data_IF_297981795389
#
_entry.id   IF_297981795389
#
_cell.length_a   1.000
_cell.length_b   1.000
_cell.length_c   1.000
_cell.angle_alpha   90.00
_cell.angle_beta   90.00
_cell.angle_gamma   90.00
#
_symmetry.space_group_name_H-M   'P 1'
#
loop_
_entity.id
_entity.type
_entity.pdbx_description
1 polymer ?
#
# COMPACT_ATOMS: atom_id res chain seq x y z
N UNK A 1 -13.26 16.75 30.27
CA UNK A 1 -14.58 15.57 30.79
C UNK A 1 -15.30 15.97 29.58
N UNK A 2 -15.81 14.62 29.57
CA UNK A 2 -16.96 14.20 28.09
C UNK A 2 -18.23 15.20 28.61
N UNK A 3 -18.65 15.67 27.88
CA UNK A 3 -20.12 16.88 28.28
C UNK A 3 -21.66 15.75 28.81
N UNK A 4 -21.11 14.36 27.64
CA UNK A 4 -21.98 13.42 27.96
C UNK A 4 -22.12 12.86 29.07
N UNK A 5 -20.62 13.05 29.98
CA UNK A 5 -20.29 12.14 31.30
C UNK A 5 -21.15 13.03 32.42
N UNK A 6 -20.59 14.56 32.39
CA UNK A 6 -21.66 15.36 33.04
C UNK A 6 -23.02 15.19 33.08
N UNK A 7 -23.62 15.49 32.01
CA UNK A 7 -25.13 15.14 32.03
C UNK A 7 -25.51 14.27 32.67
N UNK A 8 -25.02 12.71 32.33
CA UNK A 8 -25.08 11.51 32.81
C UNK A 8 -25.26 11.64 34.69
N UNK A 9 -24.12 11.96 34.66
CA UNK A 9 -24.15 12.08 36.43
C UNK A 9 -25.17 13.04 36.87
N UNK A 10 -25.56 14.07 36.38
CA UNK A 10 -26.45 15.32 36.67
C UNK A 10 -28.13 14.11 36.92
N UNK A 11 -28.17 13.59 35.74
CA UNK A 11 -29.23 13.18 35.59
C UNK A 11 -29.56 11.78 36.75
N UNK A 12 -28.21 11.10 37.18
CA UNK A 12 -28.35 9.83 37.89
C UNK A 12 -28.34 10.15 39.19
N UNK A 13 -27.73 11.14 39.58
CA UNK A 13 -27.69 11.99 41.01
C UNK A 13 -29.39 12.67 41.19
N UNK A 14 -30.01 13.70 40.55
CA UNK A 14 -31.45 13.72 40.70
C UNK A 14 -32.15 12.30 40.38
N UNK A 15 -32.08 11.41 39.76
CA UNK A 15 -33.44 10.38 40.09
C UNK A 15 -32.76 9.38 41.21
N UNK A 16 -31.45 9.35 41.60
CA UNK A 16 -31.45 9.15 42.90
C UNK A 16 -31.57 9.40 44.30
N UNK A 17 -31.68 10.77 44.17
CA UNK A 17 -32.74 11.40 45.70
C UNK A 17 -33.92 11.53 45.40
N UNK A 18 -34.19 11.82 44.14
CA UNK A 18 -36.03 11.61 43.92
C UNK A 18 -36.50 10.08 44.76
N UNK A 19 -35.33 8.88 44.29
CA UNK A 19 -35.85 7.68 44.58
C UNK A 19 -35.51 7.27 46.02
N UNK A 20 -34.74 8.35 46.89
CA UNK A 20 -34.44 8.03 47.88
C UNK A 20 -35.60 8.52 48.78
N UNK A 21 -36.04 9.82 48.37
CA UNK A 21 -37.06 10.61 48.97
C UNK A 21 -38.77 9.61 48.65
N UNK A 22 -38.94 8.72 47.94
CA UNK A 22 -40.40 8.24 47.62
C UNK A 22 -39.83 6.91 48.28
N UNK A 23 -38.61 5.89 48.21
CA UNK A 23 -38.37 4.72 49.09
C UNK A 23 -38.27 5.23 51.12
N UNK A 24 -37.86 6.27 51.45
CA UNK A 24 -38.17 6.84 52.47
C UNK A 24 -39.43 7.07 53.26
N UNK A 25 -40.48 7.29 51.96
CA UNK A 25 -41.63 8.02 52.29
C UNK A 25 -42.44 6.21 52.26
N UNK A 26 -42.02 5.61 51.59
CA UNK A 26 -42.64 3.93 51.46
C UNK A 26 -42.58 3.18 52.63
N UNK A 27 -41.45 3.60 53.31
CA UNK A 27 -40.74 2.82 54.44
C UNK A 27 -40.99 3.66 56.14
N UNK A 28 -41.58 5.14 55.67
CA UNK A 28 -42.01 5.67 57.07
C UNK A 28 -43.71 5.35 57.08
N UNK A 29 -44.38 5.11 55.76
CA UNK A 29 -46.30 4.44 55.82
C UNK A 29 -45.58 2.89 56.55
N UNK A 30 -44.76 2.08 56.11
CA UNK A 30 -45.14 0.53 56.71
C UNK A 30 -44.60 0.53 58.43
N UNK A 31 -43.30 1.66 58.52
CA UNK A 31 -42.77 1.81 60.18
C UNK A 31 -44.21 2.40 60.62
N UNK A 32 -44.82 3.58 60.58
CA UNK A 32 -46.24 3.89 61.12
C UNK A 32 -47.25 3.03 61.15
N UNK A 33 -47.07 1.94 60.19
CA UNK A 33 -48.55 0.73 60.31
C UNK A 33 -49.56 1.24 59.41
N UNK A 34 -49.46 2.28 58.94
CA UNK A 34 -49.97 3.10 57.44
C UNK A 34 -50.21 2.50 55.96
N UNK A 35 -51.22 2.32 55.63
CA UNK A 35 -51.37 1.67 54.25
C UNK A 35 -50.70 2.87 53.42
N UNK A 36 -49.90 1.91 52.41
CA UNK A 36 -48.68 2.22 51.27
C UNK A 36 -49.39 3.04 49.90
N UNK A 37 -50.84 2.25 49.82
CA UNK A 37 -51.57 3.22 48.73
C UNK A 37 -51.45 5.00 49.16
N UNK A 38 -51.25 5.49 50.32
CA UNK A 38 -51.17 6.91 50.95
C UNK A 38 -50.00 7.50 50.35
N UNK A 39 -49.04 6.57 49.52
CA UNK A 39 -47.81 7.02 48.69
C UNK A 39 -47.56 7.78 47.57
N UNK A 40 -47.36 8.87 48.10
CA UNK A 40 -47.12 10.02 47.26
C UNK A 40 -45.47 10.32 46.81
N UNK A 41 -45.20 10.92 45.90
CA UNK A 41 -43.71 11.52 46.15
C UNK A 41 -43.30 12.85 47.11
N UNK A 42 -44.23 12.83 47.78
CA UNK A 42 -44.31 14.20 48.75
C UNK A 42 -44.24 13.65 50.04
N UNK A 43 -44.42 12.60 50.16
CA UNK A 43 -44.94 12.24 52.06
C UNK A 43 -43.65 11.83 52.86
N UNK A 44 -42.51 11.22 52.21
CA UNK A 44 -41.34 11.61 53.55
C UNK A 44 -41.26 12.98 53.60
N UNK A 45 -40.89 14.16 52.57
CA UNK A 45 -41.27 15.43 53.15
C UNK A 45 -42.01 16.18 53.76
N UNK A 46 -43.04 15.57 53.77
CA UNK A 46 -44.57 16.33 54.20
C UNK A 46 -44.27 15.64 55.86
N UNK A 47 -43.41 14.47 56.12
CA UNK A 47 -43.18 13.98 57.26
C UNK A 47 -42.42 14.60 58.09
N UNK A 48 -41.06 15.15 57.67
CA UNK A 48 -40.30 15.70 57.58
C UNK A 48 -40.41 16.88 58.35
N UNK A 49 -41.55 17.70 57.75
CA UNK A 49 -41.99 19.03 57.67
C UNK A 49 -42.84 19.42 58.70
N UNK A 50 -43.41 18.64 59.08
CA UNK A 50 -44.32 18.19 60.12
C UNK A 50 -43.79 17.26 61.55
N UNK A 51 -42.59 16.98 62.10
CA UNK A 51 -42.05 16.09 62.60
C UNK A 51 -41.98 16.91 64.34
N UNK A 52 -42.14 17.98 64.30
CA UNK A 52 -42.43 18.69 65.81
C UNK A 52 -43.56 18.72 66.00
N UNK A 53 -44.59 17.94 65.23
CA UNK A 53 -45.99 18.54 65.24
C UNK A 53 -46.26 17.12 66.79
N UNK A 54 -46.98 17.71 67.25
CA UNK A 54 -47.17 16.74 68.41
C UNK A 54 -47.78 15.39 68.81
N UNK A 55 -48.60 14.86 67.76
CA UNK A 55 -49.38 13.98 66.84
C UNK A 55 -48.00 13.28 66.13
N UNK A 56 -47.00 13.75 65.39
CA UNK A 56 -46.02 13.26 64.84
C UNK A 56 -44.46 12.92 65.45
N UNK A 57 -44.38 14.24 66.53
CA UNK A 57 -43.03 14.13 67.01
C UNK A 57 -43.15 12.48 67.99
N UNK A 58 -44.12 11.58 68.40
CA UNK A 58 -43.82 10.33 68.87
C UNK A 58 -43.46 9.32 67.78
N UNK A 59 -43.56 9.42 66.57
CA UNK A 59 -43.24 8.08 65.59
C UNK A 59 -41.83 8.84 64.83
N UNK A 60 -41.15 10.36 65.74
CA UNK A 60 -39.78 11.02 65.27
C UNK A 60 -38.65 9.62 64.91
N UNK A 61 -38.78 8.92 65.81
CA UNK A 61 -37.71 7.95 65.48
C UNK A 61 -37.54 7.02 64.66
N UNK A 62 -38.73 6.46 64.34
CA UNK A 62 -39.20 5.57 62.75
C UNK A 62 -39.21 6.43 61.42
N UNK A 63 -39.44 7.63 61.78
CA UNK A 63 -39.43 8.33 60.69
C UNK A 63 -38.06 8.87 60.23
N UNK A 64 -36.86 9.15 61.11
CA UNK A 64 -35.61 9.11 60.73
C UNK A 64 -34.86 7.61 60.14
N UNK A 65 -35.36 7.01 60.59
CA UNK A 65 -34.74 5.26 60.58
C UNK A 65 -35.51 4.93 58.98
N UNK A 66 -36.50 5.34 59.06
CA UNK A 66 -37.28 5.07 57.37
C UNK A 66 -36.34 5.80 56.66
N UNK A 67 -36.18 7.27 56.71
CA UNK A 67 -35.16 8.58 56.07
C UNK A 67 -33.66 7.84 55.58
N UNK A 68 -33.00 6.91 57.15
CA UNK A 68 -31.69 7.13 57.05
C UNK A 68 -31.69 5.23 55.92
N UNK A 69 -32.26 4.65 56.02
CA UNK A 69 -32.57 3.48 55.08
C UNK A 69 -32.80 3.88 54.10
N UNK A 70 -33.88 4.69 53.25
CA UNK A 70 -33.97 5.06 52.17
C UNK A 70 -32.97 6.22 51.41
N UNK A 71 -32.68 7.01 51.91
CA UNK A 71 -31.67 7.30 51.48
C UNK A 71 -30.25 6.56 51.21
N UNK A 72 -29.90 5.91 52.18
CA UNK A 72 -28.33 5.33 52.59
C UNK A 72 -28.52 4.48 51.74
N UNK A 73 -29.43 3.29 51.44
CA UNK A 73 -29.84 2.57 50.60
C UNK A 73 -29.47 3.07 48.74
N UNK A 74 -30.35 4.15 48.49
CA UNK A 74 -30.12 4.60 47.13
C UNK A 74 -29.00 5.66 46.94
N UNK A 75 -27.99 5.88 48.34
CA UNK A 75 -26.86 6.49 48.29
C UNK A 75 -25.79 5.79 47.70
N UNK A 76 -25.96 3.89 47.96
CA UNK A 76 -25.13 3.15 47.62
C UNK A 76 -25.18 2.78 46.35
N UNK A 77 -26.52 2.73 45.90
CA UNK A 77 -26.87 2.32 44.44
C UNK A 77 -25.97 3.87 43.69
N UNK A 78 -26.00 4.80 44.06
CA UNK A 78 -25.48 5.56 43.41
C UNK A 78 -24.12 6.00 43.18
N UNK A 79 -23.38 5.75 44.35
CA UNK A 79 -22.55 5.75 44.21
C UNK A 79 -21.63 4.64 44.09
N UNK A 80 -22.48 3.44 43.33
CA UNK A 80 -22.01 2.16 42.55
C UNK A 80 -22.21 2.23 40.84
N UNK A 81 -23.07 3.11 40.83
CA UNK A 81 -23.51 3.85 39.48
C UNK A 81 -22.48 4.87 39.07
N UNK A 82 -22.06 5.51 39.78
CA UNK A 82 -20.87 6.63 39.78
C UNK A 82 -19.49 5.57 39.54
N UNK A 83 -19.36 4.99 40.60
CA UNK A 83 -17.98 4.09 40.09
C UNK A 83 -17.72 3.35 39.18
N UNK A 84 -19.19 2.87 38.49
CA UNK A 84 -18.77 2.08 37.40
C UNK A 84 -18.60 3.05 35.81
N UNK A 85 -19.50 4.12 36.02
CA UNK A 85 -19.24 5.13 35.48
C UNK A 85 -17.42 5.75 34.69
N UNK A 86 -16.82 6.17 35.93
CA UNK A 86 -16.16 6.84 36.15
C UNK A 86 -14.79 5.79 36.02
N UNK A 87 -14.89 4.52 36.85
CA UNK A 87 -13.77 3.57 37.03
C UNK A 87 -13.62 2.00 36.12
N UNK A 88 -14.74 1.75 35.54
CA UNK A 88 -14.96 0.43 35.00
C UNK A 88 -14.74 1.05 33.52
N UNK A 89 -14.43 2.37 32.98
CA UNK A 89 -14.26 2.39 31.47
C UNK A 89 -13.19 2.87 31.29
N UNK A 90 -11.79 3.31 32.22
CA UNK A 90 -10.66 3.60 32.26
C UNK A 90 -9.57 3.88 31.90
N UNK A 91 -9.77 2.65 30.74
CA UNK A 91 -8.49 1.83 30.21
C UNK A 91 -8.58 3.30 29.18
N UNK A 92 -7.64 4.19 29.86
CA UNK A 92 -6.83 5.32 28.35
C UNK A 92 -5.94 4.60 27.67
N UNK A 93 -6.57 4.30 26.30
CA UNK A 93 -6.46 4.14 25.14
C UNK A 93 -4.75 4.37 24.49
N UNK A 94 -4.10 3.94 24.80
CA UNK A 94 -2.49 4.83 24.60
C UNK A 94 -2.14 4.08 23.53
N UNK A 95 -2.47 3.35 22.72
CA UNK A 95 -1.96 2.89 21.57
C UNK A 95 -3.23 2.67 20.34
N UNK A 96 -4.41 3.42 20.71
CA UNK A 96 -5.74 3.48 19.85
C UNK A 96 -6.38 2.78 20.14
N UNK A 97 -7.80 2.69 19.36
CA UNK A 97 -8.59 1.73 19.58
C UNK A 97 -9.22 1.33 18.23
N UNK A 98 -8.83 0.06 17.28
CA UNK A 98 -9.04 -0.77 16.78
C UNK A 98 -10.14 -1.58 16.60
N UNK A 99 -10.95 -0.97 15.82
CA UNK A 99 -12.59 -1.97 16.07
C UNK A 99 -12.66 -2.13 14.02
N UNK A 100 -13.53 -2.61 14.36
CA UNK A 100 -14.37 -2.67 12.96
C UNK A 100 -15.47 -1.79 12.75
N UNK A 101 -15.04 -1.23 11.26
CA UNK A 101 -15.77 0.03 10.42
C UNK A 101 -17.17 -0.59 10.39
N UNK A 102 -18.29 0.24 10.69
CA UNK A 102 -19.84 -0.08 10.20
C UNK A 102 -20.19 0.89 8.89
N UNK A 103 -21.12 1.11 8.77
CA UNK A 103 -21.13 1.90 7.21
C UNK A 103 -21.12 3.38 7.29
N UNK A 104 -21.41 3.87 8.91
CA UNK A 104 -21.36 5.61 8.72
C UNK A 104 -19.71 5.58 8.43
N UNK A 105 -18.71 5.15 9.00
CA UNK A 105 -17.31 5.09 9.33
C UNK A 105 -16.74 5.08 7.84
N UNK A 106 -17.20 3.88 6.74
CA UNK A 106 -17.31 3.67 5.74
C UNK A 106 -17.66 4.89 4.11
N UNK A 107 -19.26 5.50 4.86
CA UNK A 107 -19.41 6.19 4.35
C UNK A 107 -18.96 7.88 4.24
N UNK A 108 -18.25 7.91 5.32
CA UNK A 108 -17.49 9.35 6.21
C UNK A 108 -16.00 9.31 5.50
N UNK A 109 -15.53 8.23 5.19
CA UNK A 109 -14.00 7.56 4.72
C UNK A 109 -14.10 7.83 3.19
N UNK A 110 -15.46 7.47 2.61
CA UNK A 110 -15.52 7.97 1.05
C UNK A 110 -15.77 6.25 0.49
N UNK A 111 -15.53 5.44 0.97
CA UNK A 111 -15.33 4.33 0.80
C UNK A 111 -17.25 3.37 -0.25
N UNK A 112 -18.08 4.17 -0.07
CA UNK A 112 -19.22 4.38 -0.65
C UNK A 112 -19.67 5.30 -1.92
N UNK A 113 -18.57 6.51 -1.72
CA UNK A 113 -19.03 7.67 -2.91
C UNK A 113 -18.77 7.74 -4.13
N UNK A 114 -17.73 6.98 -4.87
CA UNK A 114 -17.20 6.79 -6.07
C UNK A 114 -17.33 5.37 -7.11
N UNK A 115 -18.11 6.02 -8.15
CA UNK A 115 -18.86 4.71 -8.95
C UNK A 115 -17.47 4.07 -9.83
N UNK A 116 -16.23 4.27 -9.48
CA UNK A 116 -15.48 4.05 -10.92
C UNK A 116 -13.90 4.39 -10.48
N UNK A 117 -14.08 5.25 -9.50
CA UNK A 117 -12.06 5.60 -8.64
C UNK A 117 -11.92 4.55 -8.02
N UNK A 118 -11.00 4.38 -7.52
CA UNK A 118 -9.95 3.67 -6.70
C UNK A 118 -10.19 1.88 -6.41
N UNK A 119 -9.57 1.30 -5.70
CA UNK A 119 -8.74 -0.19 -5.73
C UNK A 119 -10.51 -0.44 -5.16
N UNK A 120 -10.92 -1.30 -5.57
CA UNK A 120 -11.95 -2.18 -5.21
C UNK A 120 -11.44 -2.89 -4.06
N UNK A 121 -11.43 -3.10 -2.47
CA UNK A 121 -11.18 -3.48 -1.49
C UNK A 121 -11.48 -4.65 -0.76
N UNK A 122 -13.41 -4.49 -1.03
CA UNK A 122 -14.47 -5.52 -0.91
C UNK A 122 -16.10 -5.20 -0.86
N UNK A 123 -16.32 -5.67 -0.36
CA UNK A 123 -18.17 -5.36 -0.62
C UNK A 123 -19.00 -5.81 0.90
N UNK A 124 -19.63 -4.50 1.23
CA UNK A 124 -20.49 -4.66 2.13
C UNK A 124 -22.39 -4.03 1.65
N UNK A 125 -22.88 -5.08 2.34
CA UNK A 125 -24.50 -4.64 1.73
C UNK A 125 -24.64 -4.11 0.32
N UNK A 126 -24.19 -5.50 -0.62
CA UNK A 126 -24.05 -5.62 -2.07
C UNK A 126 -23.66 -4.14 -2.90
N UNK A 127 -23.15 -3.28 -2.12
CA UNK A 127 -22.00 -2.27 -2.37
C UNK A 127 -20.71 -2.55 -2.21
N UNK A 128 -19.57 -2.30 -3.72
CA UNK A 128 -18.56 -2.39 -3.57
C UNK A 128 -17.55 -1.12 -2.55
N UNK A 129 -17.02 -1.26 -1.51
CA UNK A 129 -16.07 -0.86 -1.02
C UNK A 129 -14.59 -0.55 -2.10
N UNK A 130 -15.03 0.92 -2.20
CA UNK A 130 -13.58 1.26 -2.89
C UNK A 130 -12.67 2.71 -2.55
N UNK A 131 -11.15 2.16 -2.16
CA UNK A 131 -10.37 2.90 -1.26
C UNK A 131 -9.79 3.71 -2.51
N UNK A 132 -10.53 5.34 -2.02
CA UNK A 132 -10.53 6.14 -2.69
C UNK A 132 -8.74 7.28 -2.61
N UNK A 133 -8.01 7.62 -3.74
CA UNK A 133 -7.29 9.00 -3.89
C UNK A 133 -5.92 7.52 -4.07
N UNK A 134 -4.14 8.05 -4.31
CA UNK A 134 -2.88 7.69 -4.55
C UNK A 134 -2.53 6.91 -3.07
N UNK A 135 -3.41 6.10 -2.33
CA UNK A 135 -2.90 5.03 -1.29
C UNK A 135 -2.34 3.71 -1.96
N UNK A 136 -1.89 3.42 -1.71
CA UNK A 136 -0.87 1.48 -1.60
C UNK A 136 -2.07 0.74 -0.73
N UNK A 137 -2.04 -0.43 -1.49
CA UNK A 137 -2.51 -1.65 -0.62
C UNK A 137 -1.82 -2.89 -1.02
N UNK A 138 -1.82 -3.18 0.71
CA UNK A 138 -0.81 -4.83 0.48
C UNK A 138 -2.25 -6.27 0.88
N UNK A 139 -2.44 -6.93 -0.04
CA UNK A 139 -3.12 -8.68 0.35
C UNK A 139 -2.35 -9.40 0.69
N UNK A 140 -2.39 -10.01 1.81
CA UNK A 140 -1.82 -10.84 2.60
C UNK A 140 -3.12 -11.69 2.61
N UNK A 141 -2.48 -12.90 1.58
CA UNK A 141 -3.68 -13.88 1.19
C UNK A 141 -2.73 -15.27 1.11
N UNK A 142 -2.74 -16.64 1.85
CA UNK A 142 -2.74 -17.60 1.56
C UNK A 142 -3.02 -18.56 0.10
N UNK A 143 -2.21 -18.92 -0.47
CA UNK A 143 -2.28 -20.12 -1.76
C UNK A 143 -3.72 -20.53 -1.39
N UNK A 144 -4.90 -20.63 -2.40
CA UNK A 144 -5.35 -21.04 -2.82
C UNK A 144 -7.05 -20.31 -2.29
N UNK A 145 -6.59 -19.20 -1.88
CA UNK A 145 -7.72 -18.28 -0.61
C UNK A 145 -8.47 -17.34 -1.77
N UNK A 146 -8.53 -17.72 -3.12
CA UNK A 146 -9.29 -16.69 -3.88
C UNK A 146 -8.45 -15.28 -3.98
N UNK A 147 -7.23 -15.02 -4.04
CA UNK A 147 -6.85 -14.03 -4.10
C UNK A 147 -7.00 -12.96 -5.66
N UNK A 148 -6.68 -14.38 -6.85
CA UNK A 148 -7.11 -13.55 -8.23
C UNK A 148 -8.34 -13.58 -8.42
N UNK A 149 -9.75 -13.64 -7.91
CA UNK A 149 -11.45 -14.08 -8.27
C UNK A 149 -11.80 -12.80 -7.41
N UNK A 150 -11.07 -12.86 -5.99
CA UNK A 150 -11.73 -12.08 -5.26
C UNK A 150 -11.03 -10.34 -5.06
N UNK A 151 -10.22 -10.39 -5.55
CA UNK A 151 -9.38 -9.02 -5.43
C UNK A 151 -8.74 -8.55 -6.76
N UNK A 152 -7.90 -8.70 -7.48
CA UNK A 152 -7.41 -8.63 -8.57
C UNK A 152 -7.97 -8.55 -9.85
N UNK A 153 -8.75 -9.92 -10.75
CA UNK A 153 -9.42 -9.72 -11.35
C UNK A 153 -10.89 -8.58 -11.19
N UNK A 154 -11.80 -8.61 -10.30
CA UNK A 154 -12.64 -7.32 -9.78
C UNK A 154 -11.99 -6.56 -9.85
N UNK A 155 -10.23 -6.06 -9.77
CA UNK A 155 -10.16 -4.64 -10.23
C UNK A 155 -9.48 -4.44 -11.40
N UNK A 156 -8.97 -5.43 -12.15
CA UNK A 156 -9.06 -5.10 -13.23
C UNK A 156 -10.07 -4.95 -14.08
N UNK A 157 -11.75 -4.64 -13.90
CA UNK A 157 -12.44 -4.96 -14.59
C UNK A 157 -13.23 -3.77 -14.45
N UNK A 158 -13.24 -3.26 -12.67
CA UNK A 158 -13.62 -2.13 -12.27
C UNK A 158 -12.91 -1.06 -12.23
N UNK A 159 -11.19 -1.06 -12.48
CA UNK A 159 -10.31 -0.15 -12.44
C UNK A 159 -10.62 0.89 -13.95
N UNK A 160 -10.95 2.06 -13.61
CA UNK A 160 -11.27 3.09 -15.62
C UNK A 160 -9.83 3.22 -15.50
N UNK A 161 -8.81 3.91 -15.11
CA UNK A 161 -7.45 3.99 -15.53
C UNK A 161 -6.43 3.18 -15.58
N UNK A 162 -5.77 3.70 -16.23
CA UNK A 162 -3.78 2.32 -17.08
C UNK A 162 -3.53 1.66 -15.87
N UNK A 163 -3.59 0.08 -16.24
CA UNK A 163 -2.86 -0.86 -15.23
C UNK A 163 -1.60 -1.73 -15.98
N UNK A 164 -0.65 -1.99 -15.06
CA UNK A 164 0.83 -2.26 -15.40
C UNK A 164 0.55 -3.48 -14.03
N UNK A 165 0.43 -4.96 -14.63
CA UNK A 165 -0.08 -5.90 -14.14
C UNK A 165 1.08 -7.23 -14.23
N UNK A 166 1.98 -7.52 -13.23
CA UNK A 166 3.01 -8.46 -12.98
C UNK A 166 1.78 -9.86 -13.50
N UNK A 167 1.81 -11.15 -14.33
CA UNK A 167 0.96 -11.78 -14.45
C UNK A 167 2.04 -12.86 -14.51
N UNK A 168 2.06 -13.91 -13.98
CA UNK A 168 2.99 -15.07 -13.65
C UNK A 168 2.44 -16.04 -14.66
N UNK A 169 1.39 -16.01 -14.52
CA UNK A 169 0.12 -17.11 -15.25
C UNK A 169 -0.40 -17.09 -16.06
N UNK A 170 -0.32 -15.69 -16.78
CA UNK A 170 -1.09 -14.62 -17.55
C UNK A 170 -3.03 -14.76 -17.72
N UNK A 171 -3.35 -15.49 -16.47
CA UNK A 171 -4.83 -15.61 -16.36
C UNK A 171 -5.40 -14.54 -16.26
N UNK A 172 -4.87 -13.58 -15.79
CA UNK A 172 -5.70 -11.64 -15.66
C UNK A 172 -5.38 -11.37 -17.08
N UNK A 173 -4.01 -11.42 -17.97
CA UNK A 173 -4.59 -11.08 -19.52
C UNK A 173 -5.76 -11.33 -20.03
N UNK A 174 -5.66 -12.98 -19.89
CA UNK A 174 -6.68 -13.84 -21.27
C UNK A 174 -8.45 -13.16 -20.26
N UNK A 175 -8.75 -13.54 -18.83
CA UNK A 175 -9.92 -13.11 -18.39
C UNK A 175 -10.54 -11.96 -18.44
N UNK A 176 -9.63 -10.89 -18.51
CA UNK A 176 -9.59 -9.11 -18.59
C UNK A 176 -9.16 -8.15 -19.83
N UNK A 177 -8.32 -8.93 -20.75
CA UNK A 177 -8.05 -8.33 -21.84
C UNK A 177 -9.12 -7.46 -23.16
N UNK A 178 -10.02 -8.67 -22.90
CA UNK A 178 -11.02 -8.22 -24.04
C UNK A 178 -12.11 -7.19 -23.50
N UNK A 179 -12.38 -7.27 -22.12
CA UNK A 179 -13.07 -6.28 -21.39
C UNK A 179 -12.59 -5.32 -21.26
N UNK A 180 -11.33 -4.80 -21.04
CA UNK A 180 -10.34 -3.59 -20.88
C UNK A 180 -10.53 -2.71 -21.85
N UNK A 181 -10.41 -3.52 -23.67
CA UNK A 181 -10.09 -3.07 -24.68
C UNK A 181 -11.39 -2.67 -25.18
N UNK A 182 -12.98 -3.10 -24.69
CA UNK A 182 -13.96 -2.89 -24.90
C UNK A 182 -14.60 -1.43 -24.40
N UNK A 183 -13.97 -1.40 -23.25
CA UNK A 183 -13.81 -0.30 -22.57
C UNK A 183 -13.05 0.56 -23.14
N UNK A 184 -12.18 0.95 -24.10
CA UNK A 184 -11.70 1.88 -24.93
C UNK A 184 -9.90 1.76 -24.66
N UNK A 185 -9.57 0.89 -23.98
CA UNK A 185 -7.85 0.71 -23.06
C UNK A 185 -7.23 0.61 -24.26
N UNK A 186 -5.88 0.62 -24.77
CA UNK A 186 -4.71 -0.27 -25.35
C UNK A 186 -4.20 -0.98 -24.44
N UNK A 187 -4.01 -2.42 -25.12
CA UNK A 187 -3.92 -3.48 -23.94
C UNK A 187 -2.48 -4.27 -25.00
N UNK A 188 -1.73 -4.38 -24.27
CA UNK A 188 -0.22 -5.16 -24.46
C UNK A 188 0.01 -6.03 -23.69
N UNK A 189 0.33 -7.07 -23.98
CA UNK A 189 1.19 -7.97 -23.49
C UNK A 189 2.51 -8.54 -24.12
N UNK A 190 3.03 -8.09 -22.78
CA UNK A 190 4.42 -8.36 -22.64
C UNK A 190 4.95 -9.89 -22.14
N UNK A 191 4.93 -11.15 -22.63
CA UNK A 191 5.77 -12.51 -22.62
C UNK A 191 6.89 -12.42 -23.44
N UNK A 192 7.97 -12.38 -22.61
CA UNK A 192 9.25 -12.81 -23.52
C UNK A 192 9.64 -14.00 -23.44
N UNK A 193 8.93 -14.36 -23.00
CA UNK A 193 9.09 -16.33 -23.05
C UNK A 193 8.22 -17.21 -23.57
N UNK A 194 7.45 -16.33 -24.14
CA UNK A 194 6.11 -16.77 -24.92
C UNK A 194 6.57 -18.37 -26.15
N UNK A 195 6.02 -19.27 -25.76
CA UNK A 195 6.00 -20.21 -26.50
C UNK A 195 5.79 -20.18 -28.12
N UNK A 196 4.49 -19.69 -27.81
CA UNK A 196 3.30 -19.23 -28.57
C UNK A 196 4.19 -17.76 -30.15
N UNK A 197 5.38 -17.19 -29.50
CA UNK A 197 5.55 -16.21 -29.82
C UNK A 197 4.60 -15.25 -29.74
N UNK A 198 3.52 -15.00 -29.35
CA UNK A 198 2.36 -14.01 -28.89
C UNK A 198 3.02 -13.05 -27.87
N UNK A 199 4.06 -12.03 -28.42
CA UNK A 199 3.98 -10.87 -27.40
C UNK A 199 4.48 -9.88 -27.97
N UNK A 200 4.08 -9.09 -27.49
CA UNK A 200 4.40 -7.31 -28.13
C UNK A 200 6.13 -6.99 -27.25
N UNK A 201 6.39 -6.04 -27.71
CA UNK A 201 7.89 -5.91 -28.50
C UNK A 201 8.34 -5.09 -27.10
N UNK A 202 9.21 -4.94 -25.90
CA UNK A 202 9.26 -3.73 -25.46
C UNK A 202 10.90 -3.79 -25.61
N UNK A 203 12.16 -2.60 -25.87
CA UNK A 203 13.26 -2.52 -25.56
C UNK A 203 13.62 -1.62 -24.17
N UNK A 204 14.08 -2.30 -23.20
CA UNK A 204 14.38 -0.87 -21.92
C UNK A 204 15.40 0.39 -22.56
N UNK A 205 16.59 -0.17 -23.56
CA UNK A 205 16.94 0.93 -23.93
C UNK A 205 16.77 2.07 -24.55
N UNK A 206 15.64 2.01 -24.93
CA UNK A 206 14.47 3.15 -25.67
C UNK A 206 14.11 4.32 -24.52
N UNK A 207 14.67 4.36 -23.66
CA UNK A 207 14.64 5.64 -22.29
C UNK A 207 15.68 6.06 -22.34
N UNK A 208 16.69 5.64 -23.17
CA UNK A 208 17.73 6.47 -22.77
C UNK A 208 18.19 7.21 -23.34
N UNK A 209 18.58 8.86 -23.35
CA UNK A 209 18.69 10.09 -23.80
C UNK A 209 19.67 10.05 -25.14
N UNK A 210 19.41 10.64 -26.07
CA UNK A 210 19.79 10.93 -27.19
C UNK A 210 20.89 12.01 -26.90
N UNK A 211 20.85 12.89 -25.81
CA UNK A 211 21.46 13.71 -25.38
C UNK A 211 23.11 12.67 -25.15
N UNK A 212 24.03 13.22 -25.32
CA UNK A 212 25.45 12.61 -24.87
C UNK A 212 25.50 12.83 -23.41
N UNK A 213 24.93 14.05 -22.84
CA UNK A 213 25.50 14.89 -21.57
C UNK A 213 24.28 13.76 -19.67
N UNK A 214 23.04 13.36 -21.08
CA UNK A 214 22.32 12.46 -19.72
C UNK A 214 22.24 10.99 -20.32
N UNK A 215 22.90 10.62 -21.12
CA UNK A 215 23.24 9.02 -21.61
C UNK A 215 23.54 8.14 -20.73
N UNK A 216 24.85 9.03 -19.99
CA UNK A 216 26.06 7.93 -18.92
C UNK A 216 25.25 7.83 -17.63
N UNK A 217 23.80 9.00 -17.28
CA UNK A 217 23.71 8.55 -16.12
C UNK A 217 22.64 8.20 -16.03
N UNK A 218 21.56 7.84 -17.41
CA UNK A 218 20.28 6.89 -18.10
C UNK A 218 20.81 5.40 -17.63
N UNK A 219 22.49 5.28 -18.06
CA UNK A 219 23.27 3.85 -18.63
C UNK A 219 22.91 3.28 -17.43
N UNK A 220 24.10 4.13 -16.58
CA UNK A 220 23.85 3.77 -14.77
C UNK A 220 22.89 3.57 -14.70
N UNK A 221 21.94 4.43 -14.57
CA UNK A 221 20.51 4.06 -13.50
C UNK A 221 19.98 2.48 -13.75
N UNK A 222 20.35 2.04 -15.73
CA UNK A 222 19.40 0.52 -15.39
C UNK A 222 20.95 -0.50 -15.52
N UNK A 223 22.09 0.14 -15.19
CA UNK A 223 23.20 -1.04 -15.01
C UNK A 223 23.12 -1.25 -13.09
N UNK A 224 22.27 -0.03 -12.48
CA UNK A 224 21.92 -0.47 -11.30
C UNK A 224 20.58 -1.23 -10.90
N UNK A 225 20.06 -1.45 -11.79
CA UNK A 225 19.24 -2.16 -12.05
C UNK A 225 19.10 -3.97 -12.27
N UNK A 226 20.45 -4.02 -13.00
CA UNK A 226 20.25 -4.59 -13.27
C UNK A 226 21.45 -5.82 -12.80
N UNK A 227 22.87 -4.91 -12.00
CA UNK A 227 23.59 -5.35 -11.69
C UNK A 227 23.29 -4.54 -10.09
N UNK A 228 22.46 -5.20 -8.97
CA UNK A 228 21.99 -4.64 -7.95
C UNK A 228 23.36 -4.77 -6.82
N UNK A 229 23.29 -3.73 -5.68
CA UNK A 229 23.99 -3.76 -4.77
C UNK A 229 23.98 -4.65 -4.17
N UNK A 230 25.44 -5.71 -3.44
CA UNK A 230 24.87 -6.80 -2.85
C UNK A 230 25.97 -6.90 -1.48
N UNK A 231 26.50 -7.84 -0.83
CA UNK A 231 26.90 -8.23 0.31
C UNK A 231 28.21 -7.02 0.17
N UNK A 232 29.29 -6.72 0.99
CA UNK A 232 30.65 -5.88 0.77
C UNK A 232 31.35 -6.55 0.33
N UNK A 233 31.45 -7.29 0.29
CA UNK A 233 32.18 -8.55 -0.99
C UNK A 233 32.61 -8.47 -2.28
N UNK A 234 30.89 -8.29 -2.77
CA UNK A 234 30.60 -8.43 -3.90
C UNK A 234 30.74 -7.38 -4.63
N UNK A 235 30.70 -5.87 -3.94
CA UNK A 235 30.84 -4.47 -4.51
C UNK A 235 31.73 -4.55 -5.35
N UNK A 236 33.53 -4.88 -5.30
CA UNK A 236 34.39 -4.71 -6.92
C UNK A 236 33.58 -5.41 -7.85
N UNK A 237 33.18 -6.88 -7.80
CA UNK A 237 32.81 -6.88 -9.11
C UNK A 237 31.02 -6.56 -9.54
N UNK A 238 30.20 -6.10 -8.84
CA UNK A 238 29.31 -5.68 -9.18
C UNK A 238 29.79 -3.94 -9.80
N UNK A 239 30.49 -3.35 -9.59
CA UNK A 239 31.06 -1.85 -9.77
C UNK A 239 31.66 -2.17 -10.77
N UNK A 240 32.56 -3.06 -11.08
CA UNK A 240 33.33 -3.68 -12.35
C UNK A 240 32.44 -4.00 -13.83
N UNK A 241 31.22 -4.95 -13.44
CA UNK A 241 30.15 -5.12 -14.13
C UNK A 241 29.21 -3.91 -14.42
N UNK A 242 29.07 -3.05 -14.28
CA UNK A 242 28.56 -1.77 -14.10
C UNK A 242 29.04 -0.83 -15.00
N UNK A 243 30.56 -1.07 -14.61
CA UNK A 243 31.22 -0.35 -15.98
C UNK A 243 31.60 -1.34 -16.99
N UNK A 244 31.79 -2.70 -17.67
CA UNK A 244 31.07 -3.20 -18.59
C UNK A 244 30.37 -3.02 -19.13
N UNK A 245 29.26 -2.85 -18.45
CA UNK A 245 27.77 -2.68 -19.09
C UNK A 245 27.73 -1.24 -19.81
N UNK A 246 28.47 0.31 -19.26
CA UNK A 246 28.66 1.49 -19.86
C UNK A 246 29.16 1.66 -20.35
N UNK A 247 30.62 0.53 -20.77
CA UNK A 247 31.50 0.74 -21.90
C UNK A 247 30.76 -0.22 -23.26
N UNK A 248 30.35 -1.22 -22.85
CA UNK A 248 29.75 -1.61 -24.51
C UNK A 248 28.14 -0.42 -24.34
N UNK A 249 27.35 -0.33 -23.74
CA UNK A 249 26.04 0.50 -24.35
C UNK A 249 26.15 1.62 -24.80
N UNK A 250 27.72 2.32 -24.42
CA UNK A 250 28.03 3.84 -25.07
C UNK A 250 28.51 3.54 -26.43
N UNK A 251 29.23 2.55 -26.76
CA UNK A 251 29.64 1.53 -27.87
C UNK A 251 28.52 1.40 -28.94
N UNK A 252 27.44 1.07 -28.28
CA UNK A 252 26.34 1.00 -29.22
C UNK A 252 25.55 1.99 -29.37
N UNK A 253 25.62 2.85 -28.43
CA UNK A 253 24.71 4.42 -28.48
C UNK A 253 25.98 5.25 -29.67
N UNK A 254 27.10 5.14 -29.61
CA UNK A 254 28.26 6.15 -29.91
C UNK A 254 28.05 5.63 -31.88
N UNK A 255 28.14 4.01 -32.10
CA UNK A 255 28.24 3.47 -33.20
C UNK A 255 26.88 3.76 -33.76
N UNK A 256 25.37 3.83 -33.15
CA UNK A 256 24.60 4.19 -33.81
C UNK A 256 24.48 5.95 -34.61
N UNK A 257 24.95 6.94 -33.63
CA UNK A 257 25.17 8.23 -34.30
C UNK A 257 25.98 8.05 -35.35
N UNK A 258 27.59 7.55 -35.14
CA UNK A 258 28.44 7.59 -36.22
C UNK A 258 27.35 6.81 -37.47
N UNK A 259 26.58 5.86 -37.43
CA UNK A 259 25.95 5.19 -38.87
C UNK A 259 25.14 5.87 -39.02
N UNK A 260 24.32 6.73 -38.11
CA UNK A 260 23.39 7.98 -38.63
C UNK A 260 23.89 9.14 -39.37
N UNK A 261 25.12 9.52 -38.90
CA UNK A 261 25.91 10.55 -39.12
C UNK A 261 26.77 10.31 -41.09
N UNK A 262 27.02 9.12 -40.80
CA UNK A 262 27.16 8.63 -42.59
C UNK A 262 26.64 8.46 -43.12
N UNK A 263 24.84 8.66 -43.28
CA UNK A 263 23.98 8.49 -44.13
C UNK A 263 23.09 7.16 -43.86
N UNK A 264 23.83 6.19 -42.85
CA UNK A 264 23.33 4.92 -43.46
C UNK A 264 21.71 4.91 -43.33
N UNK A 265 20.69 4.24 -43.86
CA UNK A 265 19.16 4.33 -44.41
C UNK A 265 18.63 3.52 -43.00
N UNK A 266 17.69 4.05 -42.40
CA UNK A 266 16.92 3.73 -41.18
C UNK A 266 16.90 2.41 -40.39
N UNK A 267 16.54 1.41 -42.12
CA UNK A 267 16.30 0.11 -41.89
C UNK A 267 18.02 -0.88 -41.48
N UNK A 268 18.89 -0.51 -41.66
CA UNK A 268 20.32 -0.71 -41.39
C UNK A 268 21.11 -0.29 -39.90
N UNK A 269 20.43 0.29 -39.80
CA UNK A 269 20.79 1.09 -38.25
C UNK A 269 20.32 0.36 -36.91
N UNK A 270 21.40 -0.35 -36.31
CA UNK A 270 20.76 -1.40 -35.20
C UNK A 270 20.82 -0.20 -34.30
N UNK A 271 19.76 -0.50 -33.90
CA UNK A 271 19.07 0.03 -32.39
C UNK A 271 19.81 -0.84 -31.21
N UNK A 272 20.33 -0.08 -30.22
CA UNK A 272 21.04 -0.65 -28.59
C UNK A 272 19.66 -1.37 -28.33
N UNK A 273 19.86 -2.55 -28.05
CA UNK A 273 19.49 -3.58 -27.46
C UNK A 273 20.21 -4.76 -25.89
N UNK A 274 19.67 -4.97 -25.35
CA UNK A 274 20.18 -5.90 -23.87
C UNK A 274 20.57 -7.23 -25.03
N UNK A 275 20.18 -8.03 -25.92
CA UNK A 275 21.06 -8.62 -26.42
C UNK A 275 22.20 -8.17 -27.40
N UNK A 276 21.91 -6.91 -27.72
CA UNK A 276 23.17 -6.56 -29.09
C UNK A 276 24.52 -5.95 -27.47
N UNK A 277 24.01 -5.86 -26.43
CA UNK A 277 25.25 -5.46 -25.41
C UNK A 277 25.88 -6.89 -24.92
N UNK A 278 24.63 -8.18 -25.22
CA UNK A 278 25.29 -9.03 -25.28
C UNK A 278 26.31 -9.35 -25.98
N UNK A 279 26.38 -9.91 -27.22
CA UNK A 279 26.79 -10.31 -28.12
C UNK A 279 27.96 -9.48 -28.60
N UNK A 280 27.67 -7.93 -28.41
CA UNK A 280 29.05 -7.11 -28.06
C UNK A 280 30.39 -7.76 -27.17
N UNK A 281 29.70 -8.09 -26.05
CA UNK A 281 30.40 -8.42 -25.09
C UNK A 281 31.08 -9.96 -24.83
N UNK A 282 30.31 -10.48 -26.44
CA UNK A 282 30.73 -12.13 -26.22
C UNK A 282 31.63 -11.74 -27.38
N UNK A 283 32.23 -11.15 -27.75
CA UNK A 283 33.06 -10.97 -29.32
C UNK A 283 32.84 -11.58 -30.60
N UNK A 284 33.96 -12.12 -30.93
CA UNK A 284 33.07 -12.47 -32.61
C UNK A 284 33.63 -14.00 -32.63
N UNK A 285 34.28 -14.65 -31.88
CA UNK A 285 35.02 -15.70 -31.91
C UNK A 285 36.32 -15.98 -31.58
N UNK A 286 36.99 -14.75 -31.75
CA UNK A 286 38.55 -14.57 -31.90
C UNK A 286 38.51 -13.96 -30.25
N UNK A 287 39.82 -13.75 -29.73
CA UNK A 287 40.35 -13.86 -28.30
C UNK A 287 39.30 -11.86 -28.03
N UNK A 288 38.91 -12.27 -26.57
CA UNK A 288 37.99 -11.17 -26.21
C UNK A 288 38.65 -9.63 -26.18
N UNK A 289 39.58 -9.87 -25.26
CA UNK A 289 40.57 -8.80 -24.95
C UNK A 289 40.98 -7.90 -26.58
N UNK A 290 42.15 -8.06 -27.32
CA UNK A 290 42.12 -7.81 -28.38
C UNK A 290 40.88 -7.25 -29.27
N UNK A 291 39.86 -7.66 -29.24
CA UNK A 291 38.29 -7.27 -29.94
C UNK A 291 38.07 -6.47 -29.58
N UNK A 292 37.53 -6.56 -27.76
CA UNK A 292 37.13 -5.26 -27.02
C UNK A 292 38.01 -3.74 -27.58
N UNK A 293 39.58 -4.26 -27.82
CA UNK A 293 40.96 -3.03 -27.54
C UNK A 293 40.13 -2.45 -29.20
N UNK A 294 40.30 -3.42 -30.08
CA UNK A 294 39.97 -2.87 -31.47
C UNK A 294 38.44 -2.13 -31.74
N UNK A 295 37.26 -2.09 -30.37
CA UNK A 295 35.91 -1.51 -30.44
C UNK A 295 36.72 0.04 -29.71
N UNK A 296 37.52 -0.52 -28.59
CA UNK A 296 38.25 1.18 -27.49
C UNK A 296 38.49 2.09 -28.40
N UNK A 297 39.41 1.83 -29.76
CA UNK A 297 40.10 2.54 -30.48
C UNK A 297 39.32 2.97 -31.60
N UNK A 298 37.80 2.69 -31.99
CA UNK A 298 37.09 3.33 -32.72
C UNK A 298 37.03 4.88 -32.15
N UNK A 299 37.68 6.11 -33.77
CA UNK A 299 37.91 7.03 -33.63
C UNK A 299 35.96 8.07 -33.14
N UNK A 300 34.98 7.56 -33.09
CA UNK A 300 33.48 7.96 -33.48
C UNK A 300 33.36 7.93 -31.46
N UNK A 301 34.37 7.28 -30.95
CA UNK A 301 33.98 7.07 -29.60
C UNK A 301 34.44 8.05 -28.99
N UNK A 302 33.28 8.77 -27.51
CA UNK A 302 33.67 9.66 -26.54
C UNK A 302 34.81 9.14 -25.79
N UNK A 303 35.25 10.30 -25.05
CA UNK A 303 35.90 10.28 -24.03
C UNK A 303 35.43 9.39 -22.95
N UNK A 304 34.07 9.45 -22.40
CA UNK A 304 33.35 8.42 -21.75
C UNK A 304 33.40 6.87 -21.69
N UNK A 305 33.02 6.58 -23.24
CA UNK A 305 33.49 5.42 -23.63
C UNK A 305 34.44 4.70 -23.40
N UNK A 306 35.76 5.18 -23.80
CA UNK A 306 37.13 5.21 -23.70
C UNK A 306 37.68 5.03 -22.25
N UNK A 307 37.09 5.94 -21.40
CA UNK A 307 37.70 5.46 -20.02
C UNK A 307 37.14 4.39 -19.70
N UNK A 308 35.56 4.22 -19.88
CA UNK A 308 34.87 2.95 -19.68
C UNK A 308 35.84 1.17 -20.18
N UNK A 309 35.93 1.76 -21.23
CA UNK A 309 36.96 0.48 -22.13
C UNK A 309 38.61 0.49 -20.85
N UNK A 310 38.69 1.23 -20.53
CA UNK A 310 39.49 1.50 -20.60
C UNK A 310 40.35 0.83 -19.03
N UNK A 311 38.96 0.97 -18.50
CA UNK A 311 38.96 0.46 -16.73
C UNK A 311 38.66 -0.89 -17.21
N UNK A 312 37.77 -1.80 -17.86
CA UNK A 312 37.75 -3.18 -18.06
C UNK A 312 39.21 -3.29 -18.56
N UNK A 313 39.58 -3.08 -20.05
CA UNK A 313 40.83 -3.57 -20.54
C UNK A 313 42.16 -3.14 -19.57
N UNK A 314 42.81 -2.52 -18.30
CA UNK A 314 43.71 -2.65 -17.64
C UNK A 314 43.92 -4.26 -16.61
N UNK A 315 42.86 -4.73 -16.70
CA UNK A 315 42.62 -5.67 -15.81
C UNK A 315 43.19 -6.58 -15.98
N UNK A 316 44.16 -7.34 -15.16
CA UNK A 316 44.56 -8.75 -15.80
C UNK A 316 43.37 -9.72 -16.29
N UNK A 317 44.63 -10.52 -16.90
CA UNK A 317 43.12 -11.94 -17.67
C UNK A 317 42.32 -11.94 -16.87
N UNK A 318 42.56 -12.70 -15.46
CA UNK A 318 42.19 -13.72 -14.72
C UNK A 318 40.81 -12.29 -14.01
N UNK A 319 41.27 -11.24 -13.77
CA UNK A 319 40.16 -10.42 -13.24
C UNK A 319 39.34 -10.32 -14.20
N UNK A 320 39.73 -9.74 -15.53
CA UNK A 320 38.94 -9.35 -16.85
C UNK A 320 37.97 -10.35 -16.90
N UNK A 321 38.58 -11.78 -17.00
CA UNK A 321 37.05 -12.82 -17.06
C UNK A 321 36.51 -12.79 -16.03
N UNK A 322 36.96 -12.72 -15.03
CA UNK A 322 35.58 -12.99 -14.10
C UNK A 322 34.93 -11.48 -13.78
N UNK A 323 35.29 -10.32 -14.05
CA UNK A 323 34.13 -9.27 -14.43
C UNK A 323 32.90 -9.62 -15.31
N UNK A 324 33.59 -10.20 -16.74
CA UNK A 324 32.93 -10.66 -17.65
C UNK A 324 31.91 -11.41 -17.35
N UNK A 325 32.52 -12.32 -16.95
CA UNK A 325 31.30 -13.65 -16.03
C UNK A 325 30.11 -12.79 -15.16
N UNK A 326 30.97 -11.93 -14.10
CA UNK A 326 29.72 -11.19 -13.31
C UNK A 326 28.69 -9.95 -14.30
N UNK A 327 29.10 -9.42 -15.08
CA UNK A 327 28.56 -9.05 -16.09
C UNK A 327 27.12 -9.29 -16.96
N UNK A 328 28.22 -10.78 -17.25
CA UNK A 328 27.33 -11.72 -18.46
C UNK A 328 26.10 -12.15 -17.59
N UNK A 329 26.35 -12.83 -16.17
CA UNK A 329 25.19 -13.32 -15.54
C UNK A 329 23.88 -12.74 -15.53
N UNK A 330 23.00 -11.50 -15.16
CA UNK A 330 21.63 -11.09 -15.70
C UNK A 330 21.37 -10.65 -16.63
N UNK A 331 22.30 -11.43 -18.36
CA UNK A 331 22.05 -11.12 -19.63
C UNK A 331 21.90 -12.34 -20.02
N UNK A 332 22.65 -13.65 -19.19
CA UNK A 332 22.60 -14.85 -19.94
C UNK A 332 20.69 -15.05 -20.57
N UNK A 333 19.93 -14.74 -19.67
CA UNK A 333 18.67 -14.97 -20.66
C UNK A 333 18.80 -14.49 -21.97
N UNK A 334 18.92 -13.63 -22.43
CA UNK A 334 19.16 -12.88 -23.47
C UNK A 334 19.71 -13.58 -24.94
N UNK A 335 20.29 -15.01 -24.26
CA UNK A 335 20.75 -16.03 -25.42
C UNK A 335 19.69 -16.80 -25.95
N UNK A 336 18.11 -16.76 -25.17
CA UNK A 336 17.06 -17.18 -25.77
C UNK A 336 16.46 -16.08 -27.11
N UNK A 337 16.59 -16.87 -28.36
CA UNK A 337 16.17 -16.00 -29.53
C UNK A 337 14.95 -15.33 -29.45
N UNK A 338 13.84 -15.82 -28.35
CA UNK A 338 12.42 -15.27 -27.97
C UNK A 338 12.79 -14.26 -27.40
N UNK A 339 13.51 -14.38 -26.13
CA UNK A 339 13.41 -12.71 -25.28
C UNK A 339 14.44 -11.81 -25.97
N UNK A 340 15.23 -12.34 -26.86
CA UNK A 340 15.93 -11.37 -27.84
C UNK A 340 15.04 -10.33 -28.87
N UNK A 341 14.27 -11.59 -29.41
CA UNK A 341 13.41 -10.80 -30.30
C UNK A 341 12.47 -9.88 -30.08
N UNK A 342 12.04 -10.35 -28.66
CA UNK A 342 11.06 -9.75 -27.66
C UNK A 342 11.45 -8.34 -26.56
N UNK A 343 12.52 -8.20 -26.88
CA UNK A 343 13.06 -6.70 -26.57
C UNK A 343 13.90 -6.07 -27.68
N UNK A 344 13.51 -6.54 -28.77
CA UNK A 344 14.56 -5.34 -30.19
C UNK A 344 14.10 -4.46 -30.49
N UNK A 345 12.51 -4.28 -29.66
CA UNK A 345 11.91 -3.11 -30.58
C UNK A 345 11.05 -2.71 -29.37
N UNK A 346 10.10 -1.78 -29.90
CA UNK A 346 8.83 -1.00 -29.26
C UNK A 346 7.45 -1.32 -29.69
N UNK A 347 6.49 -1.68 -29.23
CA UNK A 347 5.29 -1.76 -29.61
C UNK A 347 4.40 -1.31 -28.68
N UNK A 348 5.09 -0.92 -27.48
CA UNK A 348 4.32 0.30 -26.16
C UNK A 348 5.89 0.88 -25.59
N UNK A 349 5.14 2.33 -25.23
CA UNK A 349 6.16 2.58 -23.76
C UNK A 349 5.45 2.47 -22.42
N UNK A 350 6.33 2.64 -21.62
CA UNK A 350 5.52 2.75 -20.03
C UNK A 350 5.49 3.86 -19.75
N UNK A 351 6.30 5.03 -20.95
CA UNK A 351 5.87 6.74 -20.23
C UNK A 351 4.58 6.93 -20.96
N UNK A 352 3.90 6.00 -21.60
CA UNK A 352 2.84 6.28 -22.12
C UNK A 352 1.44 5.99 -21.13
N UNK A 353 1.88 5.37 -20.29
CA UNK A 353 1.07 4.87 -19.31
C UNK A 353 0.32 5.96 -18.56
N UNK A 354 -1.07 6.07 -18.44
CA UNK A 354 -1.68 7.23 -18.01
C UNK A 354 -1.70 8.59 -18.90
N UNK A 355 -0.99 8.68 -19.79
CA UNK A 355 -1.04 9.51 -20.87
C UNK A 355 -1.92 9.17 -22.13
N UNK A 356 -2.46 7.94 -22.51
CA UNK A 356 -3.00 6.99 -23.38
C UNK A 356 -4.29 6.23 -22.67
N UNK A 357 -5.38 6.02 -23.02
CA UNK A 357 -6.68 5.27 -22.64
C UNK A 357 -6.25 4.23 -23.14
#
# INVERSE_FOLDING_TARGET
>A
MDSTRVITTILVTLLAFVAGAYLSGYLALIFLGLDTGLLKFTTYYDYIKFLDHPQVAQYKGRLVVAGAIGFGLMALVWLSILVALFKLRSHRNIHGRARFAGLLDLANKGFLKQKDEGIVVGQMNGKLLRLPGQQFVILAAPTRSGKGVGVVIPNLLAYRESAVVLDIKQENFDLTSGWRKSIGHKIYLFNPFAEDRRTHRWNPLTYVSDDPAFRVSDLQSIAAMLYPDGDDKDKFWTSQARNAFLAFTLYLFEAREDQRRQGSSDALIQTPTLGAVLRVSSGDGSELKPYLQALADKPFLSANAKTAFAGLLSQADVTFASIIGSFREPLNPFLNPVLDAATSGDDFRLDDVRRQR
#
